data_IF_407862648590
#
_entry.id   IF_407862648590
#
_cell.length_a   1.000
_cell.length_b   1.000
_cell.length_c   1.000
_cell.angle_alpha   90.00
_cell.angle_beta   90.00
_cell.angle_gamma   90.00
#
_symmetry.space_group_name_H-M   'P 1'
#
loop_
_entity.id
_entity.type
_entity.pdbx_description
1 polymer ?
#
# COMPACT_ATOMS: atom_id res chain seq x y z
N UNK A 1 -16.91 -23.78 -35.03
CA UNK A 1 -17.70 -22.97 -35.63
C UNK A 1 -19.19 -22.45 -35.07
N UNK A 2 -19.02 -21.30 -34.71
CA UNK A 2 -20.28 -20.57 -33.42
C UNK A 2 -19.63 -19.41 -33.48
N UNK A 3 -19.63 -17.97 -33.98
CA UNK A 3 -19.02 -16.82 -33.48
C UNK A 3 -20.58 -16.65 -32.59
N UNK A 4 -20.20 -15.99 -31.56
CA UNK A 4 -21.19 -15.06 -31.47
C UNK A 4 -20.86 -13.53 -30.77
N UNK A 5 -21.06 -12.33 -31.39
CA UNK A 5 -21.14 -11.54 -31.54
C UNK A 5 -22.44 -10.83 -30.46
N UNK A 6 -21.96 -9.79 -29.70
CA UNK A 6 -22.00 -9.11 -28.57
C UNK A 6 -22.37 -7.68 -28.86
N UNK A 7 -22.93 -6.87 -29.18
CA UNK A 7 -23.16 -5.33 -29.93
C UNK A 7 -22.81 -3.85 -28.93
N UNK A 8 -22.06 -3.07 -29.28
CA UNK A 8 -21.57 -1.97 -28.85
C UNK A 8 -23.58 -1.34 -28.28
N UNK A 9 -23.22 -0.81 -27.43
CA UNK A 9 -23.82 0.33 -27.02
C UNK A 9 -23.19 1.29 -26.41
N UNK A 10 -22.82 2.68 -26.94
CA UNK A 10 -22.52 4.16 -26.60
C UNK A 10 -23.68 4.59 -25.74
N UNK A 11 -23.28 4.87 -24.29
CA UNK A 11 -23.70 5.96 -23.58
C UNK A 11 -23.42 6.74 -23.48
N UNK A 12 -23.52 8.61 -23.76
CA UNK A 12 -23.02 9.79 -23.62
C UNK A 12 -23.88 10.25 -22.89
N UNK A 13 -23.38 11.05 -21.48
CA UNK A 13 -24.31 11.71 -20.67
C UNK A 13 -23.70 12.46 -19.85
N UNK A 14 -23.37 13.74 -20.42
CA UNK A 14 -22.91 15.20 -19.52
C UNK A 14 -23.70 15.44 -18.39
N UNK A 15 -22.78 15.62 -17.44
CA UNK A 15 -24.30 16.08 -16.08
C UNK A 15 -23.14 16.72 -15.49
N UNK A 16 -22.49 18.11 -15.74
CA UNK A 16 -22.23 19.07 -14.82
C UNK A 16 -23.65 19.82 -14.04
N UNK A 17 -23.12 19.94 -12.63
CA UNK A 17 -23.85 20.82 -11.69
C UNK A 17 -23.07 21.05 -10.26
N UNK A 18 -22.35 22.47 -11.08
CA UNK A 18 -21.76 23.12 -9.24
C UNK A 18 -22.81 23.58 -8.54
N UNK A 19 -22.65 22.82 -7.49
CA UNK A 19 -23.30 24.26 -6.26
C UNK A 19 -22.47 24.88 -5.57
N UNK A 20 -21.93 25.65 -5.02
CA UNK A 20 -21.20 26.36 -3.95
C UNK A 20 -21.83 26.89 -3.12
N UNK A 21 -22.07 26.64 -2.05
CA UNK A 21 -22.82 27.40 -0.93
C UNK A 21 -22.25 27.99 0.10
N UNK A 22 -22.04 29.12 -0.16
CA UNK A 22 -21.55 30.43 0.74
C UNK A 22 -22.56 30.83 1.88
N UNK A 23 -22.40 30.78 3.26
CA UNK A 23 -22.67 31.15 4.34
C UNK A 23 -21.89 31.97 5.28
N UNK A 24 -21.95 33.30 5.19
CA UNK A 24 -21.53 34.31 6.45
C UNK A 24 -22.51 34.45 7.18
N UNK A 25 -22.71 34.11 8.22
CA UNK A 25 -23.00 35.07 9.26
C UNK A 25 -22.10 35.75 10.00
N UNK A 26 -22.90 37.43 10.34
CA UNK A 26 -22.70 38.47 10.72
C UNK A 26 -23.55 38.92 11.80
N UNK A 27 -22.79 39.47 12.83
CA UNK A 27 -23.09 40.15 13.75
C UNK A 27 -22.50 39.84 15.05
N UNK A 28 -21.79 40.80 16.27
CA UNK A 28 -22.08 42.27 16.40
C UNK A 28 -22.43 42.54 17.64
N UNK A 29 -21.69 42.83 18.47
CA UNK A 29 -22.30 43.82 19.46
C UNK A 29 -22.24 43.01 20.89
N UNK A 30 -20.87 43.88 21.70
CA UNK A 30 -20.95 44.58 22.92
C UNK A 30 -20.98 43.84 24.30
N UNK A 31 -20.22 43.68 24.96
CA UNK A 31 -19.89 43.82 26.26
C UNK A 31 -20.88 44.08 27.29
N UNK A 32 -21.40 43.10 27.97
CA UNK A 32 -21.96 43.16 29.27
C UNK A 32 -21.28 42.23 30.61
N UNK A 33 -20.98 43.31 30.98
CA UNK A 33 -20.33 42.19 32.83
C UNK A 33 -21.14 42.07 33.51
N UNK A 34 -21.34 41.14 34.77
CA UNK A 34 -21.87 40.80 35.91
C UNK A 34 -23.08 39.56 35.69
N UNK A 35 -23.54 38.84 36.02
CA UNK A 35 -23.10 38.57 37.35
C UNK A 35 -23.33 36.77 37.70
N UNK A 36 -22.41 36.43 38.61
CA UNK A 36 -22.02 34.97 39.26
C UNK A 36 -23.63 33.89 39.46
N UNK A 37 -23.73 33.15 39.09
CA UNK A 37 -24.76 32.02 39.39
C UNK A 37 -24.03 30.54 39.37
N UNK A 38 -23.95 29.39 40.06
CA UNK A 38 -23.47 28.04 39.87
C UNK A 38 -24.09 27.85 38.76
N UNK A 39 -23.70 26.88 37.91
CA UNK A 39 -23.42 26.14 37.26
C UNK A 39 -22.12 24.99 37.40
N UNK A 40 -22.47 23.59 38.23
CA UNK A 40 -21.77 22.54 37.94
C UNK A 40 -20.83 22.45 36.54
N UNK A 41 -19.50 22.90 36.58
CA UNK A 41 -19.02 22.17 35.25
C UNK A 41 -18.97 21.00 35.12
N UNK A 42 -19.75 19.91 34.51
CA UNK A 42 -19.60 19.13 34.13
C UNK A 42 -18.51 18.97 33.34
N UNK A 43 -16.83 19.08 33.62
CA UNK A 43 -16.24 18.46 32.73
C UNK A 43 -16.46 17.21 32.13
N UNK A 44 -16.93 17.16 30.90
CA UNK A 44 -16.67 16.48 29.57
C UNK A 44 -15.12 16.13 29.60
N UNK A 45 -15.10 15.69 30.24
CA UNK A 45 -13.59 14.61 29.87
C UNK A 45 -13.34 14.21 28.67
N UNK A 46 -13.10 15.02 27.83
CA UNK A 46 -12.82 14.89 26.21
C UNK A 46 -11.53 13.59 26.64
N UNK A 47 -11.67 12.64 26.75
CA UNK A 47 -10.63 11.30 26.40
C UNK A 47 -10.36 11.81 25.17
N UNK A 48 -8.97 12.53 24.80
CA UNK A 48 -8.18 12.78 23.50
C UNK A 48 -7.87 11.24 23.88
N UNK A 49 -8.68 10.14 23.50
CA UNK A 49 -7.95 8.79 23.06
C UNK A 49 -7.35 9.11 21.87
N UNK A 50 -5.91 9.40 22.13
CA UNK A 50 -4.97 9.54 20.97
C UNK A 50 -5.13 8.13 19.57
N UNK A 51 -6.11 8.55 18.73
CA UNK A 51 -6.67 7.93 17.47
C UNK A 51 -5.04 7.86 16.65
N UNK A 52 -4.09 6.58 16.78
CA UNK A 52 -3.50 6.55 16.29
C UNK A 52 -3.79 6.69 14.88
N UNK A 53 -2.26 7.68 13.90
CA UNK A 53 -3.22 7.98 12.73
C UNK A 53 -2.81 6.73 11.61
N UNK A 54 -4.08 6.35 11.22
CA UNK A 54 -4.48 5.11 10.16
C UNK A 54 -4.32 5.67 8.91
N UNK A 55 -4.24 4.52 8.05
CA UNK A 55 -4.15 4.91 6.68
C UNK A 55 -4.58 4.46 6.14
N UNK A 56 -5.24 4.84 5.21
CA UNK A 56 -6.77 3.84 4.28
C UNK A 56 -5.65 4.03 2.86
N UNK A 57 -5.90 2.65 2.07
CA UNK A 57 -5.86 2.80 0.93
C UNK A 57 -5.29 3.40 -0.26
N UNK A 58 -6.35 4.68 -0.32
CA UNK A 58 -5.76 5.85 -0.77
C UNK A 58 -4.56 6.81 -0.50
N UNK A 59 -4.54 6.93 0.82
CA UNK A 59 -3.14 7.57 1.63
C UNK A 59 -2.28 7.05 1.20
N UNK A 60 -2.17 5.41 1.93
CA UNK A 60 -1.12 4.36 1.68
C UNK A 60 -0.43 5.13 0.07
N UNK A 61 -1.60 4.28 -1.06
CA UNK A 61 -1.11 4.54 -2.37
C UNK A 61 -0.29 6.28 -3.04
N UNK A 62 -1.16 6.94 -2.13
CA UNK A 62 -0.87 8.34 -2.28
C UNK A 62 0.92 8.36 -1.65
N UNK A 63 1.01 7.87 -0.64
CA UNK A 63 2.65 7.97 -0.31
C UNK A 63 3.80 6.91 -0.77
N UNK A 64 2.84 6.20 -1.71
CA UNK A 64 4.00 4.94 -2.03
C UNK A 64 4.13 5.74 -3.44
N UNK A 65 2.93 6.25 -4.22
CA UNK A 65 3.54 6.79 -5.75
C UNK A 65 4.35 7.73 -5.30
N UNK A 66 4.39 8.66 -4.46
CA UNK A 66 5.46 10.00 -4.20
C UNK A 66 6.85 9.14 -3.39
N UNK A 67 6.71 7.88 -3.30
CA UNK A 67 8.68 7.55 -3.34
C UNK A 67 9.34 7.20 -4.61
N UNK A 68 8.32 7.33 -5.69
CA UNK A 68 9.00 6.91 -7.38
C UNK A 68 9.67 5.86 -7.60
N UNK A 69 9.53 4.86 -6.49
CA UNK A 69 10.05 3.34 -6.23
C UNK A 69 9.93 3.07 -7.33
N UNK A 70 8.36 2.69 -7.85
CA UNK A 70 8.12 2.11 -9.26
C UNK A 70 8.31 2.42 -10.12
N UNK A 71 8.60 3.46 -10.84
CA UNK A 71 9.65 4.19 -11.69
C UNK A 71 10.97 3.61 -11.76
N UNK A 72 11.59 3.20 -10.56
CA UNK A 72 12.89 2.50 -10.69
C UNK A 72 13.23 1.47 -10.87
N UNK A 73 12.26 0.72 -10.83
CA UNK A 73 11.86 -0.89 -11.13
C UNK A 73 11.29 -1.57 -12.43
N UNK A 74 10.17 -0.20 -12.91
CA UNK A 74 9.83 0.02 -14.89
C UNK A 74 11.22 0.45 -15.22
N UNK A 75 11.73 -1.21 -16.06
CA UNK A 75 12.90 -0.61 -16.56
C UNK A 75 12.93 -0.48 -18.23
N UNK A 76 11.67 -0.80 -18.58
CA UNK A 76 11.62 -0.04 -19.95
C UNK A 76 10.41 1.02 -20.00
N UNK A 77 9.96 1.12 -19.43
CA UNK A 77 9.15 2.68 -18.72
C UNK A 77 8.31 3.15 -19.63
N UNK A 78 7.29 1.88 -19.69
CA UNK A 78 6.18 1.37 -19.85
C UNK A 78 5.12 1.64 -18.81
N UNK A 79 5.13 2.08 -17.88
CA UNK A 79 4.34 1.89 -16.60
C UNK A 79 3.66 0.89 -15.85
N UNK A 80 4.22 -0.14 -16.43
CA UNK A 80 3.73 -1.25 -16.13
C UNK A 80 5.28 -2.16 -15.64
N UNK A 81 4.87 -3.18 -14.35
CA UNK A 81 5.73 -4.35 -14.25
C UNK A 81 5.41 -6.13 -15.02
N UNK A 82 6.39 -5.90 -16.11
CA UNK A 82 6.71 -7.40 -16.63
C UNK A 82 7.17 -8.50 -14.91
N UNK A 83 6.93 -9.55 -15.02
CA UNK A 83 7.33 -10.54 -14.28
C UNK A 83 8.68 -10.40 -13.85
N UNK A 84 9.66 -10.04 -14.59
CA UNK A 84 10.89 -9.66 -14.40
C UNK A 84 11.18 -8.48 -13.33
N UNK A 85 10.31 -7.45 -13.67
CA UNK A 85 9.82 -5.90 -12.81
C UNK A 85 9.86 -6.20 -11.50
N UNK A 86 8.79 -7.19 -11.83
CA UNK A 86 7.94 -7.55 -10.37
C UNK A 86 8.65 -7.96 -9.42
N UNK A 87 9.51 -9.31 -10.13
CA UNK A 87 9.93 -9.95 -9.18
C UNK A 87 11.97 -9.06 -8.59
N UNK A 88 12.10 -8.02 -9.19
CA UNK A 88 13.14 -7.64 -8.88
C UNK A 88 12.83 -6.34 -7.99
N UNK A 89 11.50 -6.04 -8.37
CA UNK A 89 11.36 -4.46 -7.02
C UNK A 89 10.88 -5.51 -5.42
N UNK A 90 10.80 -6.80 -5.45
CA UNK A 90 10.54 -7.62 -4.63
C UNK A 90 12.34 -8.23 -4.02
N UNK A 91 13.09 -8.27 -4.70
CA UNK A 91 14.04 -8.70 -4.43
C UNK A 91 14.74 -6.98 -3.92
N UNK A 92 15.16 -6.30 -4.53
CA UNK A 92 15.97 -4.76 -4.38
C UNK A 92 14.73 -4.12 -3.19
N UNK A 93 13.58 -4.52 -2.76
CA UNK A 93 12.96 -4.27 -1.35
C UNK A 93 13.72 -5.06 -0.07
N UNK A 94 13.51 -6.09 -0.48
CA UNK A 94 14.05 -7.05 0.37
C UNK A 94 15.64 -7.15 0.64
N UNK A 95 16.62 -6.68 0.04
CA UNK A 95 17.86 -6.31 0.02
C UNK A 95 17.74 -5.73 0.48
N UNK A 96 17.86 -5.38 2.18
CA UNK A 96 18.34 -4.25 2.82
C UNK A 96 19.60 -3.07 2.91
N UNK A 97 20.37 -4.46 2.53
CA UNK A 97 21.80 -3.80 2.74
C UNK A 97 22.58 -3.17 1.43
N UNK A 98 21.75 -3.19 0.48
CA UNK A 98 21.91 -3.22 -0.90
C UNK A 98 23.30 -4.00 -1.45
N UNK A 99 23.62 -4.99 -0.86
CA UNK A 99 24.84 -5.51 -1.45
C UNK A 99 24.51 -6.59 -2.79
N UNK A 100 23.41 -6.60 -3.38
CA UNK A 100 23.00 -7.45 -4.32
C UNK A 100 22.25 -8.95 -3.95
N UNK A 101 22.16 -9.32 -2.92
CA UNK A 101 21.99 -10.54 -2.55
C UNK A 101 21.29 -10.63 -0.96
N UNK A 102 20.38 -11.47 -1.05
CA UNK A 102 19.74 -11.81 0.63
C UNK A 102 20.07 -12.61 1.07
N UNK A 103 20.36 -12.05 2.74
CA UNK A 103 20.57 -12.95 3.60
C UNK A 103 20.06 -13.75 4.37
N UNK A 104 19.75 -15.05 5.20
CA UNK A 104 18.29 -15.54 5.31
C UNK A 104 17.91 -14.74 6.46
N UNK A 105 18.38 -13.57 7.40
CA UNK A 105 17.90 -12.95 7.99
C UNK A 105 16.55 -12.03 7.16
N UNK A 106 17.14 -11.29 5.99
CA UNK A 106 16.52 -10.09 5.10
C UNK A 106 15.49 -11.28 4.24
N UNK A 107 15.98 -12.00 4.07
CA UNK A 107 14.78 -13.16 3.14
C UNK A 107 13.55 -13.74 4.68
N UNK A 108 14.07 -14.09 5.56
CA UNK A 108 13.10 -14.17 6.88
C UNK A 108 11.82 -13.45 7.13
N UNK A 109 12.56 -12.10 7.43
CA UNK A 109 12.21 -11.11 7.95
C UNK A 109 10.89 -11.02 6.79
N UNK A 110 11.34 -10.10 5.48
CA UNK A 110 10.36 -10.64 4.78
C UNK A 110 9.52 -10.99 4.14
N UNK A 111 9.81 -12.54 3.95
CA UNK A 111 9.13 -13.45 3.86
C UNK A 111 7.83 -13.82 5.22
N UNK A 112 8.18 -13.02 6.38
CA UNK A 112 7.07 -13.34 7.31
C UNK A 112 6.37 -12.59 6.96
N UNK A 113 6.95 -10.58 6.88
CA UNK A 113 6.00 -9.37 6.46
C UNK A 113 5.14 -9.65 4.91
N UNK A 114 5.04 -10.73 4.19
CA UNK A 114 4.60 -10.97 3.15
C UNK A 114 4.15 -12.45 3.19
N UNK A 115 3.79 -12.85 4.03
CA UNK A 115 2.61 -13.77 4.51
C UNK A 115 3.26 -15.75 4.04
N UNK A 116 4.76 -15.25 3.93
CA UNK A 116 5.12 -16.39 3.16
C UNK A 116 5.88 -17.22 4.27
N UNK A 117 5.31 -17.67 5.75
CA UNK A 117 5.69 -17.54 7.01
C UNK A 117 5.95 -19.56 7.25
N UNK A 118 5.32 -19.98 5.83
CA UNK A 118 5.99 -21.40 5.84
C UNK A 118 6.69 -21.96 4.96
N UNK A 119 7.52 -21.18 4.04
CA UNK A 119 8.45 -21.45 3.25
C UNK A 119 10.28 -21.92 4.06
N UNK A 120 10.63 -22.81 3.46
CA UNK A 120 12.06 -23.23 3.84
C UNK A 120 13.06 -22.47 3.03
N UNK A 121 14.26 -21.86 4.07
CA UNK A 121 15.19 -21.42 3.45
C UNK A 121 15.81 -22.31 2.58
N UNK A 122 16.29 -23.60 2.74
CA UNK A 122 17.06 -24.37 1.74
C UNK A 122 16.24 -24.59 0.47
N UNK A 123 15.23 -24.44 0.42
CA UNK A 123 14.47 -24.95 -0.77
C UNK A 123 14.81 -23.53 -1.82
N UNK A 124 15.13 -21.83 -1.21
CA UNK A 124 15.57 -21.15 -1.68
C UNK A 124 16.90 -20.65 -2.58
N UNK A 125 17.67 -21.20 -1.33
CA UNK A 125 19.34 -21.21 -1.41
C UNK A 125 19.77 -22.23 -2.18
N UNK A 126 19.14 -23.02 -3.39
CA UNK A 126 19.58 -23.39 -4.13
C UNK A 126 21.12 -24.32 -4.20
N UNK A 127 21.96 -23.49 -4.20
CA UNK A 127 23.84 -23.22 -4.07
C UNK A 127 24.11 -23.60 -3.24
N UNK A 128 23.95 -23.43 -1.74
CA UNK A 128 24.39 -23.52 -0.31
C UNK A 128 25.34 -22.69 0.15
N UNK A 129 25.19 -21.17 -0.92
CA UNK A 129 26.26 -20.48 -0.40
C UNK A 129 25.95 -19.25 0.65
N UNK A 130 24.58 -19.88 1.34
CA UNK A 130 23.88 -19.10 2.52
C UNK A 130 23.29 -17.39 2.39
N UNK A 131 23.48 -17.15 0.74
CA UNK A 131 22.67 -16.03 0.26
C UNK A 131 21.37 -16.41 -0.82
N UNK A 132 20.69 -15.54 -0.97
CA UNK A 132 19.87 -15.88 -2.30
C UNK A 132 20.15 -14.56 -3.49
N UNK A 133 20.75 -15.24 -4.66
CA UNK A 133 20.94 -14.37 -5.49
C UNK A 133 19.95 -14.22 -6.52
N UNK A 134 19.81 -13.00 -7.62
CA UNK A 134 18.35 -12.93 -8.10
C UNK A 134 17.85 -14.01 -8.77
N UNK A 135 18.17 -15.09 -9.49
CA UNK A 135 18.18 -16.37 -10.16
C UNK A 135 17.32 -17.40 -8.61
N UNK A 136 17.83 -17.38 -8.08
CA UNK A 136 17.51 -17.98 -6.67
C UNK A 136 15.69 -17.61 -6.28
N UNK A 137 15.97 -16.32 -6.25
CA UNK A 137 15.30 -15.40 -5.49
C UNK A 137 13.92 -15.59 -6.55
N UNK A 138 14.23 -15.25 -7.91
CA UNK A 138 13.01 -15.04 -9.06
C UNK A 138 12.65 -16.56 -9.00
N UNK A 139 13.56 -17.48 -8.90
CA UNK A 139 12.59 -19.17 -9.07
C UNK A 139 11.48 -18.98 -7.77
N UNK A 140 11.72 -18.81 -6.46
CA UNK A 140 11.05 -19.06 -5.66
C UNK A 140 9.95 -18.54 -5.53
N UNK A 141 9.83 -17.13 -5.99
CA UNK A 141 9.07 -16.19 -6.37
C UNK A 141 7.79 -16.56 -7.52
N UNK A 142 8.32 -17.05 -8.02
CA UNK A 142 7.90 -17.59 -9.24
C UNK A 142 7.19 -19.08 -9.09
N UNK A 143 7.09 -19.54 -7.75
CA UNK A 143 5.89 -20.43 -7.14
C UNK A 143 5.05 -19.67 -6.11
N UNK A 144 5.03 -18.12 -5.76
CA UNK A 144 4.05 -17.82 -5.10
C UNK A 144 2.66 -17.33 -6.06
N UNK A 145 2.34 -16.97 -5.59
CA UNK A 145 0.60 -16.43 -6.50
C UNK A 145 0.46 -14.97 -6.61
N UNK A 146 1.48 -14.50 -6.26
CA UNK A 146 1.57 -12.78 -5.25
C UNK A 146 1.12 -11.42 -7.08
N UNK A 147 2.04 -12.48 -7.98
CA UNK A 147 1.42 -11.68 -9.70
C UNK A 147 -0.07 -11.92 -9.99
N UNK A 148 -0.29 -13.04 -9.66
CA UNK A 148 -1.68 -13.63 -10.45
C UNK A 148 -2.85 -13.16 -9.63
N UNK A 149 -2.36 -12.48 -8.09
CA UNK A 149 -3.94 -12.10 -7.42
C UNK A 149 -3.45 -10.88 -7.35
N UNK A 150 -2.40 -9.89 -7.33
CA UNK A 150 -2.52 -8.51 -7.65
C UNK A 150 -2.56 -7.86 -8.95
N UNK A 151 -2.23 -8.81 -10.26
CA UNK A 151 -2.76 -7.94 -11.21
C UNK A 151 -4.19 -8.81 -11.64
N UNK A 152 -5.05 -7.62 -11.00
CA UNK A 152 -6.41 -7.63 -11.11
C UNK A 152 -7.23 -7.54 -12.25
N UNK A 153 -7.01 -6.99 -13.69
CA UNK A 153 -7.06 -6.54 -14.52
C UNK A 153 -6.78 -7.91 -15.94
N UNK A 154 -5.85 -8.71 -15.36
CA UNK A 154 -5.84 -9.81 -16.12
C UNK A 154 -5.06 -10.23 -16.99
N UNK A 155 -3.98 -8.58 -17.26
CA UNK A 155 -3.17 -8.18 -18.32
C UNK A 155 -1.82 -9.14 -18.31
N UNK A 156 -1.47 -9.65 -17.27
CA UNK A 156 -0.21 -10.43 -16.76
C UNK A 156 0.66 -9.36 -16.78
N UNK A 157 0.19 -7.97 -16.60
CA UNK A 157 1.17 -6.88 -16.13
C UNK A 157 0.68 -6.08 -14.50
N UNK A 158 1.60 -5.81 -13.83
CA UNK A 158 1.44 -5.11 -12.93
C UNK A 158 1.38 -3.40 -13.19
N UNK A 159 0.59 -2.62 -12.92
CA UNK A 159 0.19 -1.62 -12.68
C UNK A 159 1.03 -0.76 -11.07
N UNK A 160 0.93 0.47 -10.97
CA UNK A 160 1.30 0.95 -9.64
C UNK A 160 0.27 0.90 -8.91
N UNK A 161 -0.78 0.96 -9.02
CA UNK A 161 -2.34 0.99 -8.53
C UNK A 161 -2.37 -0.44 -7.85
N UNK A 162 -2.06 -1.40 -8.98
CA UNK A 162 -1.66 -2.96 -8.22
C UNK A 162 -0.73 -3.57 -7.65
N UNK A 163 -0.08 -2.98 -7.23
CA UNK A 163 1.40 -3.14 -7.18
C UNK A 163 1.20 -2.80 -5.73
N UNK A 164 0.41 -1.01 -5.49
CA UNK A 164 0.46 -0.25 -4.06
C UNK A 164 -0.59 -1.15 -3.75
N UNK A 165 -1.55 -1.52 -3.72
CA UNK A 165 -2.78 -2.33 -3.44
C UNK A 165 -3.04 -3.83 -2.67
N UNK A 166 -1.62 -4.64 -3.66
CA UNK A 166 -1.40 -5.62 -3.01
C UNK A 166 -0.63 -5.58 -1.92
N UNK A 167 0.83 -4.49 -1.81
CA UNK A 167 1.13 -4.06 -0.86
C UNK A 167 0.47 -3.85 0.47
N UNK A 168 -0.44 -3.11 0.21
CA UNK A 168 -1.45 -2.65 1.14
C UNK A 168 -2.25 -3.63 2.17
N UNK A 169 -2.63 -4.82 1.11
CA UNK A 169 -3.61 -5.81 1.43
C UNK A 169 -2.62 -6.89 2.14
N UNK A 170 -1.15 -7.09 1.69
CA UNK A 170 -0.35 -7.58 2.34
C UNK A 170 0.17 -7.60 3.90
N UNK A 171 -0.24 -6.16 4.28
CA UNK A 171 0.64 -5.48 5.56
C UNK A 171 -1.00 -4.83 6.12
N UNK A 172 -2.18 -4.94 5.81
CA UNK A 172 -3.65 -5.36 6.42
C UNK A 172 -3.74 -6.61 7.09
N UNK A 173 -3.07 -6.87 8.45
CA UNK A 173 -2.99 -7.95 9.28
C UNK A 173 -4.54 -8.39 9.92
N UNK A 174 -5.13 -7.43 9.75
CA UNK A 174 -6.23 -7.76 10.99
C UNK A 174 -7.50 -7.13 9.93
N UNK A 175 -7.35 -7.14 8.31
CA UNK A 175 -8.39 -6.97 7.12
C UNK A 175 -9.56 -6.15 7.39
N UNK A 176 -9.47 -4.98 8.23
CA UNK A 176 -10.03 -3.93 8.60
C UNK A 176 -9.72 -3.05 7.57
N UNK A 177 -8.82 -2.77 6.24
CA UNK A 177 -9.30 -1.93 5.21
C UNK A 177 -8.49 -0.52 5.60
N UNK A 178 -7.74 -1.03 6.85
CA UNK A 178 -6.98 0.37 7.18
C UNK A 178 -5.45 0.27 7.59
N UNK A 179 -4.37 0.68 7.46
CA UNK A 179 -3.06 0.22 8.21
C UNK A 179 -2.96 1.09 9.59
N UNK A 180 -2.96 0.42 10.49
CA UNK A 180 -2.45 1.27 11.87
C UNK A 180 -1.26 1.73 11.88
N UNK A 181 -0.79 2.13 12.95
CA UNK A 181 0.83 2.76 12.98
C UNK A 181 1.82 1.50 12.99
N UNK A 182 1.09 0.70 13.93
CA UNK A 182 2.02 -0.90 13.63
C UNK A 182 2.34 -1.64 12.66
N UNK A 183 1.31 -1.39 11.99
CA UNK A 183 1.30 -2.12 10.63
C UNK A 183 2.15 -1.17 9.29
N UNK A 184 1.42 0.30 9.63
CA UNK A 184 2.08 0.93 8.83
C UNK A 184 3.87 0.92 9.00
N UNK A 185 4.17 1.82 9.98
CA UNK A 185 5.41 1.76 10.72
C UNK A 185 6.22 0.70 10.25
N UNK A 186 5.95 -0.40 10.84
CA UNK A 186 6.82 -1.75 10.82
C UNK A 186 7.34 -1.95 9.94
N UNK A 187 6.48 -1.89 8.55
CA UNK A 187 6.81 -2.22 7.16
C UNK A 187 7.50 -0.86 6.62
N UNK A 188 6.70 0.09 6.48
CA UNK A 188 7.33 1.09 5.40
C UNK A 188 8.35 1.67 5.89
N UNK A 189 8.71 1.84 6.99
CA UNK A 189 10.17 2.58 7.33
C UNK A 189 11.16 1.65 6.74
N UNK A 190 10.95 0.32 7.33
CA UNK A 190 11.76 -0.30 6.51
C UNK A 190 11.98 -0.64 4.91
N UNK A 191 11.12 -0.86 4.40
CA UNK A 191 11.10 -0.92 2.81
C UNK A 191 11.30 0.51 2.24
N UNK A 192 10.73 1.38 2.52
CA UNK A 192 10.39 2.59 1.97
C UNK A 192 10.92 3.92 2.07
N UNK A 193 11.20 4.02 3.85
CA UNK A 193 11.41 4.91 4.48
C UNK A 193 12.71 5.83 4.28
N UNK A 194 14.03 4.79 3.69
CA UNK A 194 15.11 4.81 3.36
C UNK A 194 15.08 5.99 2.32
#
# INVERSE_FOLDING_TARGET
>A
MKTREIKLFKYIGNGLCFTLLAGLVACGGENTTLDTTDAAAVETEVEDEAMGTTYDNENFNSNFTSTQRFGGWDANDDNMLDENEFNDSFFSTWDENDDNMLDENEWRTSANNFGMENQNWQDWDTNRDNNLDQNEFRTGMGKSNFRTEWDRNQDNMIDEREYSDGIFGQWDANNDNMLDDNEYNENYTRYYGS
#
